data_IF_065802025926
#
_entry.id   IF_065802025926
#
_cell.length_a   1.000
_cell.length_b   1.000
_cell.length_c   1.000
_cell.angle_alpha   90.00
_cell.angle_beta   90.00
_cell.angle_gamma   90.00
#
_symmetry.space_group_name_H-M   'P 1'
#
loop_
_entity.id
_entity.type
_entity.pdbx_description
1 polymer ?
#
# COMPACT_ATOMS: atom_id res chain seq x y z
N UNK A 1 -0.98 -17.86 7.76
CA UNK A 1 -0.02 -16.99 6.72
C UNK A 1 0.23 -17.94 5.92
N UNK A 2 0.87 -17.85 4.48
CA UNK A 2 1.14 -18.94 4.05
C UNK A 2 3.06 -18.69 4.02
N UNK A 3 3.74 -20.19 4.38
CA UNK A 3 5.26 -19.82 4.96
C UNK A 3 5.73 -19.00 4.00
N UNK A 4 5.65 -18.64 2.82
CA UNK A 4 6.35 -17.31 1.87
C UNK A 4 6.27 -15.79 2.70
N UNK A 5 4.97 -15.57 2.98
CA UNK A 5 5.18 -14.17 3.43
C UNK A 5 5.43 -13.72 4.82
N UNK A 6 5.61 -15.21 5.29
CA UNK A 6 6.50 -15.07 6.34
C UNK A 6 7.67 -14.79 6.30
N UNK A 7 8.13 -15.47 5.46
CA UNK A 7 9.96 -15.40 5.50
C UNK A 7 10.20 -14.01 4.81
N UNK A 8 9.48 -13.76 3.94
CA UNK A 8 9.16 -12.39 3.25
C UNK A 8 9.14 -11.38 4.11
N UNK A 9 8.23 -11.49 5.31
CA UNK A 9 8.30 -10.51 6.62
C UNK A 9 9.62 -10.43 7.55
N UNK A 10 9.79 -11.52 7.41
CA UNK A 10 11.18 -11.70 8.26
C UNK A 10 12.26 -11.16 7.65
N UNK A 11 12.62 -11.31 6.16
CA UNK A 11 13.83 -10.57 5.40
C UNK A 11 13.73 -9.32 5.94
N UNK A 12 12.59 -8.62 5.29
CA UNK A 12 12.21 -7.23 5.45
C UNK A 12 12.52 -6.77 6.88
N UNK A 13 12.07 -7.21 8.14
CA UNK A 13 12.42 -6.87 9.22
C UNK A 13 13.69 -7.39 9.99
N UNK A 14 14.67 -8.01 9.51
CA UNK A 14 16.29 -8.15 9.24
C UNK A 14 16.78 -7.15 8.49
N UNK A 15 16.17 -7.00 7.40
CA UNK A 15 17.24 -5.59 6.61
C UNK A 15 17.05 -4.23 7.18
N UNK A 16 15.59 -3.76 8.16
CA UNK A 16 15.73 -2.87 8.49
C UNK A 16 16.26 -2.52 9.34
N UNK A 17 16.68 -3.66 10.42
CA UNK A 17 17.56 -3.71 11.58
C UNK A 17 18.61 -3.44 11.32
N UNK A 18 19.35 -4.60 10.49
CA UNK A 18 20.81 -3.66 9.83
C UNK A 18 21.03 -2.43 9.64
N UNK A 19 19.89 -1.96 8.55
CA UNK A 19 19.70 -0.67 8.72
C UNK A 19 20.13 0.19 9.64
N UNK A 20 19.07 0.12 10.42
CA UNK A 20 19.07 0.87 11.87
C UNK A 20 20.54 0.75 12.72
N UNK A 21 21.45 -0.08 12.64
CA UNK A 21 22.55 -0.82 13.52
C UNK A 21 23.40 -0.12 12.50
N UNK A 22 23.45 0.09 11.44
CA UNK A 22 24.36 1.57 10.14
C UNK A 22 24.22 2.57 10.51
N UNK A 23 22.88 3.12 11.43
CA UNK A 23 22.38 4.42 11.21
C UNK A 23 22.56 4.75 9.69
N UNK A 24 22.11 3.68 8.99
CA UNK A 24 21.07 4.30 7.54
C UNK A 24 19.32 4.73 7.65
N UNK A 25 18.72 4.03 8.58
CA UNK A 25 17.64 4.29 9.07
C UNK A 25 17.79 4.70 10.23
N UNK A 26 16.43 6.09 10.67
CA UNK A 26 15.93 6.53 11.86
C UNK A 26 14.43 6.15 12.01
N UNK A 27 14.07 6.02 13.25
CA UNK A 27 12.46 6.32 13.44
C UNK A 27 11.78 7.07 12.64
N UNK A 28 10.22 6.95 12.03
CA UNK A 28 9.99 8.18 11.06
C UNK A 28 10.75 8.10 9.89
N UNK A 29 11.75 7.55 9.41
CA UNK A 29 11.69 7.48 8.03
C UNK A 29 10.88 6.33 7.13
N UNK A 30 10.88 6.79 6.21
CA UNK A 30 9.76 6.18 4.70
C UNK A 30 10.63 5.15 4.03
N UNK A 31 10.60 3.45 3.83
CA UNK A 31 11.43 2.89 3.14
C UNK A 31 10.46 2.23 2.70
N UNK A 32 10.92 2.49 1.61
CA UNK A 32 10.48 1.41 -0.18
C UNK A 32 10.74 -0.39 0.28
N UNK A 33 10.03 -1.10 0.51
CA UNK A 33 10.14 -1.99 -0.02
C UNK A 33 9.80 -3.08 -1.27
N UNK A 34 10.45 -3.84 -2.11
CA UNK A 34 10.39 -4.37 -3.36
C UNK A 34 10.65 -5.64 -2.88
N UNK A 35 9.06 -6.50 -3.55
CA UNK A 35 8.89 -8.03 -3.31
C UNK A 35 8.54 -8.96 -4.37
N UNK A 36 8.35 -9.81 -4.44
CA UNK A 36 7.62 -10.63 -5.32
C UNK A 36 6.23 -11.43 -5.02
N UNK A 37 5.32 -11.82 -5.74
CA UNK A 37 4.05 -12.26 -4.87
C UNK A 37 4.21 -13.41 -5.06
N UNK A 38 4.87 -14.01 -5.20
CA UNK A 38 5.72 -15.63 -5.36
C UNK A 38 7.16 -15.98 -5.46
N UNK A 39 7.34 -16.74 -4.37
CA UNK A 39 8.76 -17.42 -4.76
C UNK A 39 9.21 -17.60 -6.31
N UNK A 40 10.91 -17.61 -6.02
CA UNK A 40 11.12 -17.56 -7.50
C UNK A 40 11.40 -16.45 -8.09
N UNK A 41 12.64 -16.63 -9.19
CA UNK A 41 12.77 -15.59 -9.99
C UNK A 41 11.81 -14.96 -11.02
N UNK A 42 12.10 -13.76 -11.18
CA UNK A 42 11.93 -12.75 -12.41
C UNK A 42 9.88 -11.95 -11.63
N UNK A 43 9.45 -12.48 -10.39
CA UNK A 43 8.43 -11.94 -9.71
C UNK A 43 8.33 -10.92 -8.85
N UNK A 44 9.53 -10.08 -9.22
CA UNK A 44 9.10 -8.62 -8.38
C UNK A 44 8.55 -7.77 -9.21
N UNK A 45 7.78 -7.80 -8.41
CA UNK A 45 6.37 -7.21 -9.04
C UNK A 45 5.48 -6.33 -7.81
N UNK A 46 5.80 -6.36 -6.36
CA UNK A 46 4.95 -5.76 -5.15
C UNK A 46 5.77 -4.73 -4.75
N UNK A 47 5.69 -3.64 -4.77
CA UNK A 47 6.37 -2.67 -3.92
C UNK A 47 5.45 -2.02 -3.04
N UNK A 48 5.80 -1.45 -2.03
CA UNK A 48 5.09 -0.90 -0.59
C UNK A 48 6.28 0.25 -0.11
N UNK A 49 5.61 1.66 0.30
CA UNK A 49 6.38 2.57 1.09
C UNK A 49 5.69 1.89 2.55
N UNK A 50 6.35 2.13 3.85
CA UNK A 50 5.92 1.66 5.03
C UNK A 50 7.22 2.82 5.50
N UNK A 51 6.64 3.65 6.92
CA UNK A 51 7.16 4.16 7.94
C UNK A 51 8.06 3.69 8.70
N UNK A 52 9.56 3.17 8.95
CA UNK A 52 10.23 2.90 9.91
C UNK A 52 9.47 3.32 11.40
N UNK A 53 9.27 2.20 12.10
CA UNK A 53 9.12 2.70 13.59
C UNK A 53 9.91 2.08 14.15
N UNK A 54 9.95 2.72 15.42
CA UNK A 54 11.32 2.04 16.46
C UNK A 54 11.30 0.30 16.80
N UNK A 55 12.06 -0.36 16.29
CA UNK A 55 12.51 -1.59 16.41
C UNK A 55 12.35 -2.37 17.91
N UNK A 56 12.15 -2.19 18.67
CA UNK A 56 11.90 -2.03 20.00
C UNK A 56 10.71 -3.08 19.97
N UNK A 57 9.65 -2.60 18.97
CA UNK A 57 8.10 -2.78 19.44
C UNK A 57 8.02 -4.30 17.79
N UNK A 58 8.70 -4.40 17.46
CA UNK A 58 8.68 -5.89 16.81
C UNK A 58 8.18 -6.96 16.87
N UNK A 59 7.94 -7.43 18.08
CA UNK A 59 6.76 -8.22 18.18
C UNK A 59 5.42 -8.11 18.55
N UNK A 60 4.87 -6.27 17.81
CA UNK A 60 3.80 -5.81 18.53
C UNK A 60 2.83 -5.81 16.54
N UNK A 61 4.06 -5.71 15.39
CA UNK A 61 4.05 -5.00 14.43
C UNK A 61 3.49 -5.46 13.70
N UNK A 62 2.04 -5.56 12.84
CA UNK A 62 1.11 -5.99 11.56
C UNK A 62 2.11 -6.38 10.68
N UNK A 63 2.07 -7.80 10.41
CA UNK A 63 2.08 -8.36 9.10
C UNK A 63 2.78 -7.48 7.95
N UNK A 64 3.50 -7.03 7.27
CA UNK A 64 3.81 -6.23 6.14
C UNK A 64 3.20 -7.46 4.90
N UNK A 65 3.72 -8.08 4.66
CA UNK A 65 3.17 -9.12 3.41
C UNK A 65 1.63 -10.26 3.46
N UNK A 66 1.53 -9.87 4.56
CA UNK A 66 0.51 -11.24 5.56
C UNK A 66 -1.01 -9.88 5.17
N UNK A 67 -1.16 -8.96 4.91
CA UNK A 67 -2.58 -8.19 4.49
C UNK A 67 -2.64 -8.28 3.34
N UNK A 68 -3.24 -8.91 2.35
CA UNK A 68 -3.98 -8.52 1.13
C UNK A 68 -4.13 -7.82 0.55
N UNK A 69 -3.29 -7.00 -0.01
CA UNK A 69 -2.63 -5.98 -0.48
C UNK A 69 -4.12 -5.17 -1.61
N UNK A 70 -4.96 -6.18 -1.69
CA UNK A 70 -5.95 -5.97 -2.65
C UNK A 70 -7.37 -5.04 -2.00
N UNK A 71 -7.63 -3.98 -1.78
CA UNK A 71 -9.05 -2.93 -1.64
C UNK A 71 -9.52 -3.91 -2.18
N UNK A 72 -10.30 -4.58 -1.94
CA UNK A 72 -11.83 -5.40 -2.24
C UNK A 72 -12.79 -4.24 -2.80
N UNK A 73 -12.74 -3.94 -3.77
CA UNK A 73 -13.38 -2.23 -4.76
C UNK A 73 -14.91 -2.90 -4.87
N UNK A 74 -15.05 -4.18 -4.13
CA UNK A 74 -16.80 -4.60 -4.15
C UNK A 74 -17.55 -3.64 -2.74
N UNK A 75 -16.38 -3.47 -2.19
CA UNK A 75 -17.78 -2.34 -0.98
C UNK A 75 -17.42 -0.66 -1.08
N UNK A 76 -17.84 -0.33 -2.60
CA UNK A 76 -17.69 0.88 -2.34
C UNK A 76 -19.56 0.79 -1.61
N UNK A 77 -19.32 1.76 -0.75
CA UNK A 77 -20.84 2.12 0.05
C UNK A 77 -22.00 3.15 -1.08
N UNK A 78 -22.83 2.72 -1.52
CA UNK A 78 -23.92 3.98 -2.61
C UNK A 78 -24.29 4.88 -1.63
N UNK A 79 -23.35 5.67 -0.99
CA UNK A 79 -23.50 6.34 -1.02
C UNK A 79 -23.08 8.05 -1.73
N UNK A 80 -24.21 8.10 -2.72
CA UNK A 80 -23.94 9.74 -3.42
C UNK A 80 -24.96 9.78 -4.04
N UNK A 81 -26.23 9.74 -2.67
CA UNK A 81 -27.42 10.56 -3.04
C UNK A 81 -27.84 10.76 -1.98
N UNK A 82 -27.66 12.51 -1.55
CA UNK A 82 -28.62 13.50 -1.21
C UNK A 82 -27.96 14.73 -0.70
N UNK A 83 -27.28 15.10 -1.72
CA UNK A 83 -27.31 16.80 -1.78
C UNK A 83 -28.54 17.39 -2.65
N UNK A 84 -29.56 17.60 -1.50
CA UNK A 84 -30.74 18.58 -2.00
C UNK A 84 -30.25 19.76 -2.03
N UNK A 85 -30.87 20.64 -3.37
CA UNK A 85 -31.39 21.64 -3.23
C UNK A 85 -30.16 22.87 -3.25
N UNK A 86 -29.64 23.56 -4.34
CA UNK A 86 -30.03 24.69 -4.89
C UNK A 86 -29.77 24.64 -6.55
N UNK A 87 -30.97 25.33 -7.58
CA UNK A 87 -30.57 24.96 -8.54
C UNK A 87 -29.51 25.92 -9.94
N UNK A 88 -29.08 25.53 -10.71
CA UNK A 88 -28.91 26.19 -12.01
C UNK A 88 -28.59 25.51 -13.32
N UNK A 89 -29.79 25.25 -14.42
CA UNK A 89 -29.85 24.79 -15.34
C UNK A 89 -28.46 25.82 -15.92
N UNK A 90 -27.54 24.29 -16.42
CA UNK A 90 -26.66 24.45 -17.55
C UNK A 90 -27.16 23.44 -18.39
N UNK A 91 -26.96 23.96 -19.88
CA UNK A 91 -27.49 23.20 -20.63
C UNK A 91 -26.53 22.55 -21.59
N UNK A 92 -26.52 20.63 -21.59
CA UNK A 92 -26.08 20.20 -22.50
C UNK A 92 -25.75 20.84 -24.17
N UNK A 93 -24.83 21.52 -24.29
CA UNK A 93 -24.42 20.69 -26.09
C UNK A 93 -22.87 21.62 -26.23
N UNK A 94 -21.82 21.41 -25.64
CA UNK A 94 -20.67 22.44 -25.36
C UNK A 94 -19.79 22.08 -25.14
N UNK A 95 -19.39 20.24 -24.93
CA UNK A 95 -18.12 19.67 -24.50
C UNK A 95 -17.59 18.51 -25.02
N UNK A 96 -18.30 18.09 -26.33
CA UNK A 96 -17.61 16.50 -26.62
C UNK A 96 -16.05 16.73 -27.33
N UNK A 97 -14.70 16.71 -27.09
CA UNK A 97 -13.72 16.94 -27.94
C UNK A 97 -13.69 15.88 -29.03
N UNK A 98 -13.78 15.51 -29.87
CA UNK A 98 -13.80 14.40 -30.17
C UNK A 98 -12.12 14.82 -30.96
N UNK A 99 -11.74 13.26 -30.72
CA UNK A 99 -10.38 13.22 -30.87
C UNK A 99 -9.88 12.12 -32.46
N UNK A 100 -9.76 13.17 -33.41
CA UNK A 100 -9.11 12.13 -34.34
C UNK A 100 -7.67 12.06 -34.14
#
# INVERSE_FOLDING_TARGET
>A
MSEWTADVDRRIYKGIEVGFNRNFLKPGNSVVIVTGWKPGTGSTNTMRIITVQDVRLKDQLAPITGISSVPSFNVMPNEFSTVSSAGTEINEEDSVPRFF
#
